data_IF_293132766757
#
_entry.id   IF_293132766757
#
_cell.length_a   1.000
_cell.length_b   1.000
_cell.length_c   1.000
_cell.angle_alpha   90.00
_cell.angle_beta   90.00
_cell.angle_gamma   90.00
#
_symmetry.space_group_name_H-M   'P 1'
#
loop_
_entity.id
_entity.type
_entity.pdbx_description
1 polymer ?
#
# COMPACT_ATOMS: atom_id res chain seq x y z
N UNK A 1 -7.70 6.85 19.70
CA UNK A 1 -7.74 5.30 18.74
C UNK A 1 -6.33 6.05 17.80
N UNK A 2 -5.24 5.04 17.86
CA UNK A 2 -4.23 5.18 17.56
C UNK A 2 -4.17 4.99 16.09
N UNK A 3 -2.90 4.94 15.55
CA UNK A 3 -2.83 5.09 14.00
C UNK A 3 -3.09 3.52 13.16
N UNK A 4 -3.18 3.62 11.97
CA UNK A 4 -2.94 2.57 11.22
C UNK A 4 -1.75 2.45 10.05
N UNK A 5 -1.58 1.58 9.81
CA UNK A 5 -0.05 1.29 8.67
C UNK A 5 -0.24 0.84 7.52
N UNK A 6 -0.33 0.89 6.50
CA UNK A 6 0.21 0.27 5.33
C UNK A 6 0.97 -0.01 4.88
N UNK A 7 1.90 -1.12 4.41
CA UNK A 7 2.70 -1.60 3.61
C UNK A 7 2.65 -1.78 2.19
N UNK A 8 2.55 -1.54 0.58
CA UNK A 8 2.16 -1.81 -0.03
C UNK A 8 3.50 -1.83 -1.16
N UNK A 9 3.01 -3.20 -1.98
CA UNK A 9 4.58 -3.28 -2.65
C UNK A 9 3.68 -3.79 -4.27
N UNK A 10 4.25 -2.81 -5.32
CA UNK A 10 3.28 -3.29 -6.67
C UNK A 10 4.03 -4.19 -7.55
N UNK A 11 2.72 -5.20 -7.93
CA UNK A 11 2.53 -6.39 -8.11
C UNK A 11 3.19 -6.16 -9.44
N UNK A 12 4.46 -7.61 -9.59
CA UNK A 12 4.82 -7.67 -10.78
C UNK A 12 5.85 -6.37 -11.38
N UNK A 13 6.43 -5.48 -10.82
CA UNK A 13 6.96 -4.51 -11.06
C UNK A 13 7.94 -4.44 -11.88
N UNK A 14 8.99 -5.74 -11.32
CA UNK A 14 9.93 -6.59 -12.15
C UNK A 14 9.61 -6.79 -13.98
N UNK A 15 8.71 -7.30 -13.54
CA UNK A 15 7.70 -7.52 -15.10
C UNK A 15 7.95 -6.61 -15.80
N UNK A 16 7.27 -5.43 -15.30
CA UNK A 16 7.13 -4.26 -15.93
C UNK A 16 8.28 -3.55 -16.19
N UNK A 17 9.29 -3.42 -15.71
CA UNK A 17 10.44 -2.84 -16.04
C UNK A 17 11.10 -3.62 -17.03
N UNK A 18 10.41 -5.11 -16.87
CA UNK A 18 11.55 -5.64 -17.92
C UNK A 18 10.79 -5.91 -19.69
N UNK A 19 9.21 -5.82 -19.71
CA UNK A 19 8.57 -5.67 -20.67
C UNK A 19 8.93 -4.25 -21.06
N UNK A 20 8.61 -3.29 -20.63
CA UNK A 20 8.62 -1.81 -20.43
C UNK A 20 9.46 -0.98 -20.67
N UNK A 21 10.68 -1.64 -20.00
CA UNK A 21 12.20 -0.61 -19.69
C UNK A 21 11.49 0.14 -18.41
N UNK A 22 12.65 1.37 -18.00
CA UNK A 22 12.67 1.53 -16.52
C UNK A 22 11.95 2.72 -16.46
N UNK A 23 12.33 3.51 -17.89
CA UNK A 23 11.17 4.82 -17.74
C UNK A 23 9.57 4.87 -17.75
N UNK A 24 9.25 3.44 -18.67
CA UNK A 24 7.88 3.11 -18.14
C UNK A 24 7.82 2.82 -16.89
N UNK A 25 8.56 2.42 -15.57
CA UNK A 25 8.57 1.52 -14.67
C UNK A 25 7.98 2.79 -13.93
N UNK A 26 8.90 3.79 -14.19
CA UNK A 26 9.34 4.82 -13.65
C UNK A 26 7.51 6.05 -12.98
N UNK A 27 7.46 5.70 -14.28
CA UNK A 27 5.99 6.57 -14.98
C UNK A 27 5.04 5.69 -13.88
N UNK A 28 4.76 4.36 -14.04
CA UNK A 28 3.81 3.52 -12.95
C UNK A 28 4.14 4.04 -11.83
N UNK A 29 5.36 3.97 -11.60
CA UNK A 29 5.61 4.20 -9.95
C UNK A 29 5.08 6.13 -9.28
N UNK A 30 5.19 7.11 -10.70
CA UNK A 30 4.65 8.15 -10.05
C UNK A 30 3.57 8.48 -10.30
N UNK A 31 2.28 7.47 -11.16
CA UNK A 31 0.91 7.30 -11.45
C UNK A 31 0.38 6.70 -9.93
N UNK A 32 0.97 5.65 -9.29
CA UNK A 32 0.79 5.43 -8.39
C UNK A 32 0.69 5.98 -7.14
N UNK A 33 2.02 6.75 -7.37
CA UNK A 33 1.62 7.84 -6.06
C UNK A 33 0.65 8.71 -5.93
N UNK A 34 0.35 9.07 -7.43
CA UNK A 34 -0.61 10.19 -7.09
C UNK A 34 -1.77 9.54 -7.50
N UNK A 35 -2.20 8.76 -7.77
CA UNK A 35 -3.79 7.91 -7.21
C UNK A 35 -4.03 8.14 -6.24
N UNK A 36 -2.76 7.32 -5.23
CA UNK A 36 -3.05 7.23 -3.98
C UNK A 36 -2.98 8.10 -3.28
N UNK A 37 -2.62 9.50 -3.41
CA UNK A 37 -2.58 10.29 -2.62
C UNK A 37 -4.51 11.04 -2.91
N UNK A 38 -4.58 11.07 -4.07
CA UNK A 38 -6.04 11.44 -4.63
C UNK A 38 -6.95 10.63 -3.16
N UNK A 39 -6.36 9.64 -2.93
CA UNK A 39 -7.86 8.78 -2.05
C UNK A 39 -7.41 8.78 -0.66
N UNK A 40 -6.42 9.78 -0.39
CA UNK A 40 -6.27 9.52 1.14
C UNK A 40 -6.03 11.22 1.57
N UNK A 41 -6.52 10.89 3.17
CA UNK A 41 -7.17 12.32 3.97
C UNK A 41 -6.08 13.11 3.95
N UNK A 42 -5.79 14.01 4.70
CA UNK A 42 -5.52 15.53 4.58
C UNK A 42 -4.20 15.29 5.69
N UNK A 43 -4.65 14.60 6.42
CA UNK A 43 -3.22 14.02 7.81
C UNK A 43 -2.66 12.69 7.29
N UNK A 44 -2.83 11.74 6.08
CA UNK A 44 -2.63 11.00 6.10
C UNK A 44 -1.44 11.11 5.27
N UNK A 45 0.09 10.38 5.01
CA UNK A 45 1.00 10.34 5.04
C UNK A 45 1.23 9.19 3.74
N UNK A 46 1.51 9.47 2.47
CA UNK A 46 2.66 8.37 1.45
C UNK A 46 4.02 8.78 1.48
N UNK A 47 4.67 7.22 1.55
CA UNK A 47 6.46 7.91 1.84
C UNK A 47 6.74 6.56 0.65
N UNK A 48 7.53 6.54 -0.11
CA UNK A 48 8.38 5.36 -0.91
C UNK A 48 9.56 5.05 0.17
N UNK A 49 9.03 3.62 0.65
CA UNK A 49 10.18 2.72 1.37
C UNK A 49 11.04 1.81 1.03
N UNK A 50 11.06 1.27 -0.10
CA UNK A 50 11.98 0.78 -1.12
C UNK A 50 12.09 1.23 -2.73
N UNK A 51 12.30 0.16 -3.69
CA UNK A 51 12.42 0.34 -4.74
C UNK A 51 10.39 0.55 -5.49
N UNK A 52 9.61 -0.39 -5.07
CA UNK A 52 8.37 -0.73 -5.60
C UNK A 52 7.73 -0.71 -4.29
N UNK A 53 8.10 -0.33 -2.97
CA UNK A 53 7.49 -0.79 -1.98
C UNK A 53 7.08 0.80 -1.41
N UNK A 54 6.03 0.80 -0.71
CA UNK A 54 5.33 2.31 -0.28
C UNK A 54 4.93 1.78 1.05
N UNK A 55 4.67 2.31 1.88
CA UNK A 55 4.49 2.92 3.05
C UNK A 55 2.92 3.60 3.59
N UNK A 56 2.08 3.60 3.93
CA UNK A 56 0.95 4.44 3.96
C UNK A 56 0.93 5.01 5.57
N UNK A 57 0.78 6.12 6.25
CA UNK A 57 0.62 5.73 7.56
C UNK A 57 -0.79 6.73 7.58
N UNK A 58 -1.86 6.36 8.37
CA UNK A 58 -3.25 6.53 8.67
C UNK A 58 -3.43 7.01 10.26
N UNK A 59 -3.16 8.17 10.50
CA UNK A 59 -3.35 9.04 11.81
C UNK A 59 -4.92 8.66 12.15
N UNK A 60 -4.84 8.28 13.56
CA UNK A 60 -6.39 8.17 14.28
C UNK A 60 -7.47 7.06 13.69
N UNK A 61 -6.86 6.08 12.65
CA UNK A 61 -8.04 5.69 11.33
C UNK A 61 -7.94 4.09 12.31
N UNK A 62 -9.02 3.56 12.65
CA UNK A 62 -9.07 2.58 13.36
C UNK A 62 -9.33 1.46 12.15
N UNK A 63 -8.76 0.44 12.08
CA UNK A 63 -9.16 -0.94 11.40
C UNK A 63 -9.97 -0.34 9.92
N UNK A 64 -11.44 -0.48 10.41
CA UNK A 64 -12.33 -0.16 9.72
C UNK A 64 -12.37 1.13 8.57
N UNK A 65 -12.17 1.79 9.33
CA UNK A 65 -11.59 3.24 8.42
C UNK A 65 -10.63 2.76 7.54
N UNK A 66 -9.45 2.06 7.66
CA UNK A 66 -8.09 1.67 7.26
C UNK A 66 -8.39 1.04 6.24
N UNK A 67 -9.20 0.26 6.19
CA UNK A 67 -9.58 -0.91 5.31
C UNK A 67 -10.77 -0.10 4.09
N UNK A 68 -11.57 0.62 4.66
CA UNK A 68 -12.23 1.41 3.78
C UNK A 68 -10.89 2.42 2.61
N UNK A 69 -9.81 2.97 3.48
CA UNK A 69 -8.95 3.32 2.55
C UNK A 69 -8.03 2.50 1.26
N UNK A 70 -7.90 1.36 1.88
CA UNK A 70 -7.39 0.31 0.81
C UNK A 70 -8.01 -0.32 -0.04
N UNK A 71 -9.41 0.08 0.35
CA UNK A 71 -10.45 -0.25 -0.85
C UNK A 71 -10.55 0.82 -1.77
N UNK A 72 -10.24 1.91 -1.55
CA UNK A 72 -10.29 2.91 -2.36
C UNK A 72 -9.38 2.93 -3.46
N UNK A 73 -7.88 2.57 -2.85
CA UNK A 73 -6.37 2.31 -3.36
C UNK A 73 -6.71 1.38 -4.57
N UNK A 74 -6.99 0.25 -4.35
CA UNK A 74 -7.51 -0.43 -5.21
C UNK A 74 -8.33 -0.20 -6.24
N UNK A 75 -9.26 0.30 -5.97
CA UNK A 75 -10.61 0.99 -7.24
C UNK A 75 -9.79 1.64 -7.67
N UNK A 76 -8.92 2.86 -7.35
CA UNK A 76 -8.61 3.94 -8.44
C UNK A 76 -7.49 3.16 -9.20
N UNK A 77 -7.00 2.79 -8.80
CA UNK A 77 -5.92 1.34 -9.53
C UNK A 77 -6.21 0.87 -10.80
N UNK A 78 -7.66 0.54 -10.56
CA UNK A 78 -8.51 -0.37 -11.74
C UNK A 78 -9.39 0.43 -12.36
N UNK A 79 -9.04 1.33 -12.92
CA UNK A 79 -9.51 2.60 -13.63
C UNK A 79 -9.45 2.02 -14.91
N UNK A 80 -8.63 1.49 -15.78
CA UNK A 80 -8.46 1.21 -17.01
C UNK A 80 -6.96 2.39 -17.81
N UNK A 81 -6.37 2.90 -16.75
CA UNK A 81 -5.43 3.59 -17.08
C UNK A 81 -4.29 2.88 -17.60
N UNK A 82 -3.63 2.98 -18.69
CA UNK A 82 -2.05 2.65 -19.12
C UNK A 82 -1.46 2.39 -18.51
N UNK A 83 -1.19 3.05 -17.24
CA UNK A 83 -0.10 3.19 -16.31
C UNK A 83 -0.74 2.19 -14.35
N UNK A 84 -1.46 1.89 -15.02
CA UNK A 84 -2.45 1.29 -13.59
C UNK A 84 -1.53 0.02 -13.31
N UNK A 85 -1.63 0.22 -12.26
CA UNK A 85 -0.52 -1.53 -11.62
C UNK A 85 -1.32 -1.91 -10.19
N UNK A 86 -1.40 -3.23 -10.90
CA UNK A 86 -2.12 -3.57 -9.32
C UNK A 86 -1.36 -3.77 -7.86
N UNK A 87 -1.85 -3.88 -6.95
CA UNK A 87 -0.83 -3.40 -5.92
C UNK A 87 -1.46 -4.86 -4.84
N UNK A 88 -0.39 -4.92 -3.82
CA UNK A 88 -0.16 -6.11 -2.50
C UNK A 88 -0.36 -4.86 -1.29
N UNK A 89 -1.36 -5.33 -0.56
CA UNK A 89 -1.29 -4.39 0.64
C UNK A 89 -1.67 -5.49 2.02
N UNK A 90 -0.39 -5.48 2.64
CA UNK A 90 -0.49 -5.06 4.15
C UNK A 90 -0.81 -4.03 5.30
N UNK A 91 -1.93 -4.61 6.33
CA UNK A 91 -2.83 -3.49 6.98
C UNK A 91 -2.86 -3.98 8.11
N UNK A 92 -1.93 -2.89 9.06
CA UNK A 92 -2.47 -2.96 10.56
C UNK A 92 -3.00 -1.94 11.26
N UNK A 93 -3.07 -2.39 12.29
CA UNK A 93 -3.83 -0.74 13.17
C UNK A 93 -3.28 -1.21 14.63
N UNK A 94 -2.48 -0.03 15.14
CA UNK A 94 -2.26 0.02 16.08
C UNK A 94 -2.93 -0.69 17.49
N UNK A 95 -2.22 -1.71 18.65
CA UNK A 95 -3.05 -2.40 19.00
C UNK A 95 -3.09 -2.35 20.89
N UNK A 96 -2.02 -1.10 20.56
CA UNK A 96 -2.27 -0.64 22.33
C UNK A 96 -1.02 0.00 22.36
N UNK A 97 -1.07 0.64 23.66
CA UNK A 97 0.38 1.18 24.33
C UNK A 97 1.19 0.25 24.81
N UNK A 98 1.40 -0.60 24.40
CA UNK A 98 2.31 -1.70 24.46
C UNK A 98 3.35 -2.10 23.43
N UNK A 99 2.66 -1.70 22.24
CA UNK A 99 3.11 -1.94 20.96
C UNK A 99 4.03 -0.54 20.54
N UNK A 100 5.15 -1.60 19.85
CA UNK A 100 5.92 -0.60 19.18
C UNK A 100 6.21 0.00 17.81
N UNK A 101 6.16 0.92 17.41
CA UNK A 101 6.20 1.07 15.70
C UNK A 101 6.87 -0.34 14.87
N UNK A 102 8.36 -0.68 15.44
CA UNK A 102 8.98 -1.56 14.54
C UNK A 102 7.88 -2.91 15.01
N UNK A 103 6.88 -2.91 15.76
CA UNK A 103 6.08 -4.04 16.16
C UNK A 103 4.84 -4.20 14.97
N UNK A 104 4.28 -3.00 14.59
CA UNK A 104 3.49 -2.77 14.16
C UNK A 104 3.44 -2.69 12.45
N UNK A 105 5.12 -2.25 12.23
CA UNK A 105 5.56 -2.96 10.51
C UNK A 105 5.85 -4.11 10.48
N UNK A 106 6.38 -4.83 11.23
CA UNK A 106 6.68 -6.13 11.73
C UNK A 106 5.61 -7.39 11.15
N UNK A 107 4.21 -6.70 11.64
CA UNK A 107 2.81 -7.17 11.60
C UNK A 107 2.52 -6.71 10.10
N UNK A 108 2.81 -5.79 9.36
CA UNK A 108 2.72 -4.79 8.07
C UNK A 108 3.01 -5.88 6.80
N UNK A 109 4.38 -5.97 7.38
CA UNK A 109 5.17 -6.57 7.19
C UNK A 109 5.02 -8.11 6.36
N UNK A 110 4.44 -9.10 7.57
CA UNK A 110 4.14 -10.14 7.41
C UNK A 110 2.64 -10.01 6.54
N UNK A 111 1.91 -9.33 6.81
CA UNK A 111 0.51 -9.61 6.61
C UNK A 111 0.81 -8.94 4.52
N UNK A 112 1.35 -8.31 4.22
CA UNK A 112 2.04 -8.06 2.73
C UNK A 112 2.35 -9.06 2.27
N UNK A 113 3.14 -10.18 2.91
CA UNK A 113 3.90 -11.48 2.18
C UNK A 113 2.81 -12.25 2.35
N UNK A 114 1.35 -12.45 3.29
CA UNK A 114 0.04 -12.98 2.67
C UNK A 114 -0.09 -12.62 1.96
N UNK A 115 -0.51 -11.30 1.68
CA UNK A 115 -1.13 -11.09 0.62
C UNK A 115 -0.61 -11.22 -0.89
N UNK A 116 0.53 -11.21 -0.73
CA UNK A 116 1.34 -11.87 -2.30
C UNK A 116 1.22 -13.18 -2.65
N UNK A 117 1.25 -14.19 -1.21
CA UNK A 117 1.23 -15.49 -1.42
C UNK A 117 -0.20 -16.17 -1.27
N UNK A 118 -1.44 -14.83 -1.13
CA UNK A 118 -2.42 -15.61 -1.29
C UNK A 118 -3.62 -15.28 -2.85
N UNK A 119 -2.41 -14.38 -3.94
CA UNK A 119 -2.57 -14.31 -5.22
C UNK A 119 -2.67 -12.87 -5.35
N UNK A 120 -2.18 -11.68 -4.35
CA UNK A 120 -1.86 -10.75 -4.76
C UNK A 120 -3.18 -9.61 -5.23
N UNK A 121 -2.77 -8.36 -5.90
CA UNK A 121 -4.11 -7.24 -5.68
C UNK A 121 -4.99 -7.63 -4.41
N UNK A 122 -4.37 -7.19 -3.56
CA UNK A 122 -5.40 -7.56 -2.08
C UNK A 122 -5.01 -7.17 -1.10
N UNK A 123 -5.51 -6.90 0.01
CA UNK A 123 -5.29 -6.49 1.28
C UNK A 123 -5.36 -7.41 2.44
N UNK A 124 -4.16 -7.39 3.29
CA UNK A 124 -4.35 -8.65 4.22
C UNK A 124 -4.16 -7.73 5.40
N UNK A 125 -5.02 -7.86 6.30
CA UNK A 125 -5.08 -7.43 7.63
C UNK A 125 -4.35 -8.19 8.77
N UNK A 126 -3.31 -7.67 9.57
CA UNK A 126 -2.37 -8.19 10.09
C UNK A 126 -2.50 -8.36 12.08
#
# INVERSE_FOLDING_TARGET
NGPSIMMLDLDNFKAVNDTHGHQHGDAVLVHFAERTRQVLRRADRLGRYGGEEFLVLLPGADAAAAEGVAQRIHATLASGHPLDCQVSIGLTSWSGPQETLDAMLSRADAALYRAKREGRNRTVVG
#
